data_IF_507403947659
#
_entry.id   IF_507403947659
#
_cell.length_a   1.000
_cell.length_b   1.000
_cell.length_c   1.000
_cell.angle_alpha   90.00
_cell.angle_beta   90.00
_cell.angle_gamma   90.00
#
_symmetry.space_group_name_H-M   'P 1'
#
loop_
_entity.id
_entity.type
_entity.pdbx_description
1 polymer ?
#
# COMPACT_ATOMS: atom_id res chain seq x y z
N UNK A 1 39.93 90.46 15.66
CA UNK A 1 41.63 89.76 15.80
C UNK A 1 40.98 88.16 15.68
N UNK A 2 41.54 88.25 14.53
CA UNK A 2 41.91 86.89 13.55
C UNK A 2 42.00 85.45 14.83
N UNK A 3 41.31 84.23 14.27
CA UNK A 3 42.18 83.45 14.14
C UNK A 3 41.27 82.35 12.82
N UNK A 4 41.88 81.93 12.01
CA UNK A 4 41.88 81.01 11.03
C UNK A 4 42.18 79.47 10.71
N UNK A 5 40.67 78.85 11.06
CA UNK A 5 41.08 77.41 11.10
C UNK A 5 40.85 77.11 9.45
N UNK A 6 42.15 76.02 9.46
CA UNK A 6 41.69 75.66 8.07
C UNK A 6 41.29 74.26 7.64
N UNK A 7 40.03 73.95 7.34
CA UNK A 7 39.17 72.68 7.15
C UNK A 7 39.67 72.03 6.04
N UNK A 8 40.24 71.09 5.54
CA UNK A 8 40.46 70.18 4.73
C UNK A 8 39.16 69.48 4.31
N UNK A 9 38.78 69.81 3.01
CA UNK A 9 37.98 69.24 2.18
C UNK A 9 38.83 67.43 1.91
N UNK A 10 38.08 66.54 2.37
CA UNK A 10 38.05 65.28 1.35
C UNK A 10 36.88 64.69 0.90
N UNK A 11 37.34 64.37 -0.23
CA UNK A 11 35.97 64.37 -1.34
C UNK A 11 36.27 62.73 -1.38
N UNK A 12 35.14 62.13 -0.56
CA UNK A 12 34.74 60.82 -0.49
C UNK A 12 33.95 60.17 -1.66
N UNK A 13 34.27 59.41 -2.58
CA UNK A 13 33.57 58.41 -3.41
C UNK A 13 32.20 57.64 -3.32
N UNK A 14 31.60 57.85 -3.64
CA UNK A 14 30.16 57.46 -3.72
C UNK A 14 30.26 56.29 -4.37
N UNK A 15 30.67 55.01 -4.03
CA UNK A 15 30.62 53.75 -4.05
C UNK A 15 29.05 53.44 -4.36
N UNK A 16 28.51 53.52 -5.56
CA UNK A 16 26.77 52.14 -5.84
C UNK A 16 27.16 51.09 -5.65
N UNK A 17 26.78 50.42 -4.31
CA UNK A 17 26.54 48.88 -4.05
C UNK A 17 25.50 48.56 -4.55
N UNK A 18 25.32 47.79 -5.35
CA UNK A 18 24.21 47.46 -5.92
C UNK A 18 23.71 46.24 -5.05
N UNK A 19 22.54 46.22 -4.23
CA UNK A 19 22.00 45.35 -3.97
C UNK A 19 21.24 44.30 -4.29
N UNK A 20 22.09 43.29 -4.81
CA UNK A 20 21.84 42.36 -5.35
C UNK A 20 20.63 41.40 -4.04
N UNK A 21 19.83 41.26 -4.68
CA UNK A 21 18.59 40.61 -3.82
C UNK A 21 18.64 38.92 -3.86
N UNK A 22 19.49 38.55 -3.26
CA UNK A 22 19.81 37.04 -3.14
C UNK A 22 18.79 36.59 -2.79
N UNK A 23 17.63 35.72 -2.57
CA UNK A 23 16.47 35.11 -2.18
C UNK A 23 17.13 34.16 -1.75
N UNK A 24 17.41 34.19 -0.33
CA UNK A 24 18.13 33.53 0.74
C UNK A 24 17.08 32.03 0.65
N UNK A 25 16.93 31.15 0.23
CA UNK A 25 16.14 29.96 0.23
C UNK A 25 16.11 29.53 1.41
N UNK A 26 15.68 29.76 2.91
CA UNK A 26 15.66 29.40 4.17
C UNK A 26 15.07 27.71 3.68
N UNK A 27 16.88 26.81 3.91
CA UNK A 27 16.93 25.64 4.06
C UNK A 27 15.71 25.40 5.63
N UNK A 28 14.47 25.19 5.68
CA UNK A 28 14.27 24.50 6.70
C UNK A 28 15.25 23.18 7.30
N UNK A 29 16.03 22.95 8.17
CA UNK A 29 16.17 22.18 7.99
C UNK A 29 15.60 21.41 9.14
N UNK A 30 14.97 20.13 8.71
CA UNK A 30 14.14 19.27 9.53
C UNK A 30 14.75 18.66 10.00
N UNK A 31 14.26 19.25 11.76
CA UNK A 31 14.65 18.53 12.60
C UNK A 31 14.32 17.10 13.00
N UNK A 32 15.36 15.77 13.03
CA UNK A 32 14.92 14.47 13.09
C UNK A 32 14.41 14.11 13.86
N UNK A 33 13.37 13.63 14.55
CA UNK A 33 12.29 13.62 15.98
C UNK A 33 13.42 12.50 16.50
N UNK A 34 13.82 12.71 17.59
CA UNK A 34 14.74 11.80 18.14
C UNK A 34 13.70 10.34 19.62
N UNK A 35 13.48 9.70 19.51
CA UNK A 35 12.46 8.78 19.89
C UNK A 35 13.53 7.31 21.08
N UNK A 36 14.37 7.44 22.01
CA UNK A 36 15.08 6.60 22.23
C UNK A 36 16.05 5.71 21.65
N UNK A 37 16.91 6.83 21.26
CA UNK A 37 17.97 5.90 20.08
C UNK A 37 16.91 5.76 18.90
N UNK A 38 15.87 5.49 18.15
CA UNK A 38 15.68 5.64 16.80
C UNK A 38 15.22 7.28 16.32
N UNK A 39 15.84 7.22 14.79
CA UNK A 39 15.91 8.48 14.10
C UNK A 39 14.67 8.12 13.19
N UNK A 40 13.44 9.12 13.06
CA UNK A 40 12.83 9.33 11.83
C UNK A 40 13.80 10.20 11.03
N UNK A 41 13.53 9.12 9.27
CA UNK A 41 14.13 10.51 8.51
C UNK A 41 13.11 11.45 8.53
N UNK A 42 13.59 12.92 7.38
CA UNK A 42 12.93 13.60 7.06
C UNK A 42 11.53 12.99 6.05
N UNK A 43 10.30 13.52 6.10
CA UNK A 43 9.13 12.88 4.78
C UNK A 43 9.76 13.41 3.91
N UNK A 44 9.24 13.02 3.05
CA UNK A 44 9.26 13.08 1.54
C UNK A 44 8.42 12.51 0.60
N UNK A 45 7.40 13.66 -0.33
CA UNK A 45 6.99 12.69 -1.21
C UNK A 45 7.76 12.23 -2.35
N UNK A 46 6.59 10.81 -2.14
CA UNK A 46 6.89 9.76 -2.72
C UNK A 46 7.08 9.81 -4.35
N UNK A 47 8.40 9.59 -4.73
CA UNK A 47 9.10 10.36 -6.31
C UNK A 47 7.95 9.70 -7.55
N UNK A 48 7.44 10.32 -8.56
CA UNK A 48 6.72 9.88 -9.37
C UNK A 48 4.84 10.17 -9.15
N UNK A 49 4.98 10.32 -7.70
CA UNK A 49 3.51 10.33 -7.51
C UNK A 49 2.69 11.60 -8.06
N UNK A 50 3.31 12.85 -7.99
CA UNK A 50 3.11 14.00 -8.84
C UNK A 50 2.36 13.63 -9.96
N UNK A 51 3.63 13.04 -10.98
CA UNK A 51 3.10 12.71 -12.38
C UNK A 51 2.03 12.02 -12.70
N UNK A 52 1.60 11.22 -11.94
CA UNK A 52 0.48 9.66 -11.38
C UNK A 52 -0.58 10.50 -11.02
N UNK A 53 -0.73 11.53 -9.65
CA UNK A 53 -2.12 12.29 -9.45
C UNK A 53 -2.03 13.42 -10.01
N UNK A 54 -2.92 13.28 -11.30
CA UNK A 54 -3.56 14.43 -11.82
C UNK A 54 -4.52 15.16 -10.90
N UNK A 55 -5.35 14.11 -10.39
CA UNK A 55 -6.78 14.42 -9.92
C UNK A 55 -6.98 15.30 -8.41
N UNK A 56 -5.63 14.89 -8.06
CA UNK A 56 -4.97 15.71 -6.35
C UNK A 56 -5.77 15.33 -5.60
N UNK A 57 -5.65 13.85 -5.40
CA UNK A 57 -5.26 12.72 -4.22
C UNK A 57 -5.04 11.53 -4.43
N UNK A 58 -3.63 11.11 -3.22
CA UNK A 58 -2.62 9.97 -3.39
C UNK A 58 -2.54 9.79 -2.05
N UNK A 59 -2.74 7.96 -1.61
CA UNK A 59 -2.77 7.91 -0.25
C UNK A 59 -1.31 6.54 -0.31
N UNK A 60 -0.82 6.25 0.59
CA UNK A 60 -0.17 4.97 1.20
C UNK A 60 -1.02 4.36 2.05
N UNK A 61 -1.48 3.28 1.82
CA UNK A 61 -2.46 2.23 2.25
C UNK A 61 -1.41 1.32 3.14
N UNK A 62 -0.37 0.80 2.66
CA UNK A 62 0.43 -0.33 3.28
C UNK A 62 1.96 0.09 2.77
N UNK A 63 2.78 -0.70 3.78
CA UNK A 63 4.22 -0.73 3.59
C UNK A 63 4.54 -1.80 4.06
N UNK A 64 5.56 -2.56 3.23
CA UNK A 64 6.52 -3.62 3.62
C UNK A 64 7.37 -3.55 3.96
N UNK A 65 9.00 -4.16 4.70
CA UNK A 65 10.35 -4.02 4.32
C UNK A 65 10.27 -5.69 3.87
N UNK A 66 11.26 -6.04 3.26
CA UNK A 66 12.14 -7.42 3.06
C UNK A 66 13.30 -7.76 3.64
N UNK A 67 13.99 -6.41 3.97
CA UNK A 67 15.00 -6.03 4.81
C UNK A 67 15.60 -4.52 5.15
N UNK A 68 16.41 -4.46 5.91
CA UNK A 68 17.18 -2.84 5.95
C UNK A 68 16.71 -2.06 4.64
N UNK A 69 16.24 -1.08 4.25
CA UNK A 69 15.99 -0.18 3.25
C UNK A 69 15.72 -0.43 2.05
N UNK A 70 15.57 -2.14 2.04
CA UNK A 70 14.59 -2.37 0.77
C UNK A 70 13.05 -2.88 1.29
N UNK A 71 12.07 -1.81 0.89
CA UNK A 71 10.64 -2.35 1.29
C UNK A 71 9.80 -1.42 0.33
N UNK A 72 8.68 -2.16 -0.22
CA UNK A 72 7.86 -1.74 -0.50
C UNK A 72 6.60 -1.25 -0.72
N UNK A 73 6.07 -0.22 -0.74
CA UNK A 73 4.76 0.55 -0.75
C UNK A 73 3.59 0.62 -1.65
N UNK A 74 2.06 0.49 -1.55
CA UNK A 74 0.95 0.34 -2.04
C UNK A 74 0.11 1.30 -1.45
N UNK A 75 -0.82 1.56 -2.46
CA UNK A 75 -2.07 2.69 -2.46
C UNK A 75 -2.61 2.95 -3.59
N UNK A 76 -3.09 3.97 -3.70
CA UNK A 76 -3.63 4.42 -4.75
C UNK A 76 -3.69 6.36 -4.94
N UNK A 77 -3.92 6.61 -6.00
CA UNK A 77 -4.41 8.01 -6.98
C UNK A 77 -5.14 8.12 -7.60
N UNK A 78 -5.46 9.65 -7.62
CA UNK A 78 -6.89 10.17 -8.77
C UNK A 78 -5.80 10.29 -10.17
N UNK A 79 -6.52 10.11 -11.41
CA UNK A 79 -5.42 10.01 -12.11
C UNK A 79 -6.36 11.60 -12.58
N UNK A 80 -6.04 12.14 -14.12
CA UNK A 80 -6.63 13.31 -14.78
C UNK A 80 -8.18 13.24 -14.95
N UNK A 81 -8.57 12.46 -15.22
CA UNK A 81 -10.35 12.06 -14.95
C UNK A 81 -11.41 11.89 -13.96
N UNK A 82 -10.13 12.08 -12.75
CA UNK A 82 -10.81 11.97 -11.15
C UNK A 82 -10.87 9.89 -10.63
N UNK A 83 -10.37 9.77 -11.73
CA UNK A 83 -10.30 7.99 -11.38
C UNK A 83 -9.25 7.95 -10.55
N UNK A 84 -9.57 6.74 -9.82
CA UNK A 84 -8.83 6.21 -8.68
C UNK A 84 -8.56 5.57 -9.22
N UNK A 85 -6.93 4.50 -9.23
CA UNK A 85 -5.99 3.96 -9.65
C UNK A 85 -4.55 3.47 -8.88
N UNK A 86 -4.74 2.42 -8.45
CA UNK A 86 -3.70 1.79 -7.38
C UNK A 86 -2.21 1.56 -8.33
N UNK A 87 -1.16 2.33 -7.48
CA UNK A 87 0.19 2.30 -7.32
C UNK A 87 0.81 1.33 -6.68
N UNK A 88 2.03 1.18 -7.02
CA UNK A 88 3.13 0.97 -6.22
C UNK A 88 4.32 1.30 -6.43
N UNK A 89 5.60 1.29 -5.04
CA UNK A 89 6.88 2.02 -5.12
C UNK A 89 7.40 0.88 -4.33
N UNK A 90 8.87 0.94 -4.54
CA UNK A 90 9.80 0.07 -4.46
C UNK A 90 11.08 0.53 -3.65
N UNK A 91 11.59 0.44 -2.62
CA UNK A 91 12.75 0.95 -2.11
C UNK A 91 13.94 0.11 -2.28
N UNK A 92 14.79 1.00 -2.66
CA UNK A 92 16.35 -0.27 -2.63
C UNK A 92 17.22 0.34 -1.89
N UNK A 93 17.98 -0.24 -0.85
CA UNK A 93 19.35 0.31 -0.58
C UNK A 93 18.82 1.47 0.55
N UNK A 94 17.57 1.87 0.21
CA UNK A 94 17.17 3.15 1.44
C UNK A 94 16.93 4.30 0.74
N UNK A 95 16.66 4.08 -0.61
CA UNK A 95 16.21 5.21 -1.84
C UNK A 95 15.07 4.51 -2.65
N UNK A 96 13.59 5.65 -2.55
CA UNK A 96 12.72 5.28 -2.82
C UNK A 96 12.55 5.58 -4.18
N UNK A 97 12.40 4.19 -5.19
CA UNK A 97 12.02 4.42 -6.85
C UNK A 97 10.91 5.47 -7.37
N UNK A 98 10.73 5.20 -8.41
CA UNK A 98 9.56 6.00 -8.75
C UNK A 98 8.24 4.72 -9.07
N UNK A 99 7.47 5.62 -8.01
CA UNK A 99 5.86 5.59 -8.13
C UNK A 99 5.36 4.96 -9.60
N UNK A 100 4.76 3.82 -10.09
CA UNK A 100 3.94 2.88 -10.92
C UNK A 100 2.66 2.46 -10.57
N UNK A 101 1.92 2.87 -11.57
CA UNK A 101 0.39 2.66 -11.39
C UNK A 101 0.54 0.67 -11.57
N UNK A 102 -0.03 0.26 -10.90
CA UNK A 102 0.04 -1.45 -10.56
C UNK A 102 -0.35 -2.00 -12.26
N UNK A 103 1.21 -2.48 -12.35
CA UNK A 103 1.16 -3.40 -14.32
C UNK A 103 -0.17 -3.76 -14.64
N UNK A 104 -1.27 -3.23 -15.11
CA UNK A 104 -2.36 -4.84 -16.21
C UNK A 104 -3.61 -4.03 -15.35
N UNK A 105 -3.44 -2.98 -14.58
CA UNK A 105 -4.89 -2.47 -13.69
C UNK A 105 -5.69 -1.52 -14.54
N UNK A 106 -4.93 -1.19 -15.24
CA UNK A 106 -6.26 -0.24 -16.71
C UNK A 106 -6.51 -0.99 -17.60
N UNK A 107 -6.09 -2.76 -17.73
CA UNK A 107 -6.89 -3.71 -18.52
C UNK A 107 -8.39 -3.84 -17.69
N UNK A 108 -8.14 -4.11 -15.82
CA UNK A 108 -8.85 -4.47 -15.22
C UNK A 108 -9.95 -3.48 -14.74
N UNK A 109 -9.30 -2.37 -14.71
CA UNK A 109 -10.37 -1.25 -13.90
C UNK A 109 -11.08 -0.40 -15.31
N UNK A 110 -12.20 -0.63 -15.00
CA UNK A 110 -13.29 0.14 -16.04
C UNK A 110 -14.29 0.83 -15.46
N UNK A 111 -14.09 1.02 -14.15
CA UNK A 111 -15.29 2.01 -13.87
C UNK A 111 -14.83 2.99 -12.85
N UNK A 112 -13.30 2.92 -13.04
CA UNK A 112 -12.19 3.54 -12.28
C UNK A 112 -11.54 4.21 -11.15
N UNK A 113 -12.35 2.98 -10.49
CA UNK A 113 -12.00 2.35 -8.83
C UNK A 113 -10.65 1.47 -8.77
N UNK A 114 -9.95 1.50 -7.99
CA UNK A 114 -8.78 0.26 -7.89
C UNK A 114 -7.39 1.01 -7.11
N UNK A 115 -7.16 0.03 -5.95
CA UNK A 115 -6.65 0.45 -4.73
C UNK A 115 -5.56 -0.78 -4.08
N UNK A 116 -4.50 -0.56 -3.81
CA UNK A 116 -4.04 -1.84 -2.52
C UNK A 116 -4.63 -1.40 -1.38
N UNK A 117 -4.71 -2.46 -1.20
CA UNK A 117 -4.86 -2.41 0.57
C UNK A 117 -3.79 -2.93 1.19
N UNK A 118 -3.23 -4.12 0.65
CA UNK A 118 -2.19 -4.59 1.51
C UNK A 118 -0.90 -5.10 0.29
N UNK A 119 0.13 -4.59 1.39
CA UNK A 119 1.47 -4.88 0.70
C UNK A 119 2.46 -5.75 1.69
N UNK A 120 3.10 -7.13 1.44
CA UNK A 120 3.71 -7.97 2.13
C UNK A 120 4.78 -8.38 1.56
N UNK A 121 6.36 -7.75 1.72
CA UNK A 121 7.60 -8.58 1.53
C UNK A 121 8.26 -10.09 2.15
N UNK A 122 8.61 -10.54 1.16
CA UNK A 122 9.48 -11.77 1.99
C UNK A 122 10.89 -11.06 2.13
N UNK A 123 11.53 -11.03 1.01
CA UNK A 123 12.62 -10.58 0.93
C UNK A 123 12.58 -9.19 0.01
N UNK A 124 13.90 -8.64 0.00
CA UNK A 124 14.53 -7.29 -0.83
C UNK A 124 13.59 -7.68 -1.99
N UNK A 125 12.91 -6.84 -2.78
CA UNK A 125 12.23 -6.88 -3.80
C UNK A 125 11.49 -8.62 -4.56
N UNK A 126 11.26 -9.00 -3.41
CA UNK A 126 10.05 -10.14 -3.44
C UNK A 126 8.79 -9.98 -2.31
N UNK A 127 8.28 -8.98 -3.25
CA UNK A 127 6.72 -8.68 -2.25
C UNK A 127 5.99 -9.20 -3.04
N UNK A 128 4.35 -9.44 -2.41
CA UNK A 128 3.13 -9.29 -3.06
C UNK A 128 2.27 -8.02 -2.75
N UNK A 129 1.14 -7.78 -3.07
CA UNK A 129 0.45 -6.80 -2.82
C UNK A 129 -0.71 -7.03 -3.23
N UNK A 130 -2.25 -6.87 -2.85
CA UNK A 130 -3.24 -6.99 -3.09
C UNK A 130 -4.60 -5.87 -2.91
N UNK A 131 -5.68 -5.86 -3.32
CA UNK A 131 -6.49 -4.92 -3.26
C UNK A 131 -7.73 -5.43 -4.18
N UNK A 132 -8.37 -4.62 -4.73
CA UNK A 132 -9.60 -4.13 -5.45
C UNK A 132 -9.82 -3.24 -6.39
N UNK A 133 -10.42 -3.46 -7.68
CA UNK A 133 -10.93 -2.82 -8.20
C UNK A 133 -12.44 -3.13 -9.05
N UNK A 134 -12.95 -1.76 -9.59
CA UNK A 134 -13.98 -1.79 -10.33
C UNK A 134 -14.18 -2.36 -11.65
N UNK A 135 -15.19 -3.20 -12.19
CA UNK A 135 -15.18 -3.24 -13.11
C UNK A 135 -16.31 -2.48 -14.05
N UNK A 136 -16.67 -2.21 -15.19
CA UNK A 136 -18.23 -1.79 -15.71
C UNK A 136 -19.48 -2.35 -14.91
N UNK A 137 -19.92 -3.32 -14.17
CA UNK A 137 -20.81 -3.44 -13.66
C UNK A 137 -20.89 -3.14 -12.45
N UNK A 138 -20.02 -1.93 -11.67
CA UNK A 138 -20.36 -1.35 -10.81
C UNK A 138 -19.69 -2.51 -9.30
N UNK A 139 -19.04 -3.93 -9.60
CA UNK A 139 -18.49 -4.61 -8.54
C UNK A 139 -16.84 -4.81 -8.58
N UNK A 140 -16.91 -4.42 -6.96
CA UNK A 140 -15.34 -4.56 -6.91
C UNK A 140 -15.16 -6.40 -7.36
N UNK A 141 -13.67 -6.47 -7.80
CA UNK A 141 -12.77 -7.15 -7.87
C UNK A 141 -11.87 -7.70 -7.13
N UNK A 142 -11.52 -8.30 -5.99
CA UNK A 142 -10.48 -8.63 -5.59
C UNK A 142 -8.92 -9.11 -7.03
N UNK A 143 -8.05 -8.73 -6.79
CA UNK A 143 -6.83 -8.51 -7.59
C UNK A 143 -5.28 -8.71 -6.71
N UNK A 144 -4.48 -9.53 -7.26
CA UNK A 144 -3.66 -9.43 -6.31
C UNK A 144 -2.04 -9.07 -8.16
N UNK A 145 -0.76 -8.73 -7.10
CA UNK A 145 0.37 -8.81 -7.75
C UNK A 145 2.02 -8.91 -7.02
N UNK A 146 2.74 -9.84 -7.99
CA UNK A 146 3.72 -9.98 -7.19
C UNK A 146 4.71 -9.14 -7.78
N UNK A 147 5.59 -8.63 -7.20
CA UNK A 147 7.08 -8.22 -7.20
C UNK A 147 8.26 -9.38 -6.93
N UNK A 148 8.96 -9.89 -8.02
CA UNK A 148 9.79 -10.29 -8.55
C UNK A 148 11.89 -9.69 -8.69
N UNK A 149 12.19 -10.01 -7.81
CA UNK A 149 13.56 -9.25 -8.10
C UNK A 149 13.60 -8.39 -8.04
N UNK A 150 12.87 -7.29 -7.89
CA UNK A 150 12.55 -5.74 -7.64
C UNK A 150 11.50 -5.59 -8.93
N UNK A 151 11.02 -6.07 -9.67
CA UNK A 151 10.07 -5.93 -11.27
C UNK A 151 8.85 -6.66 -10.69
N UNK A 152 8.01 -5.26 -10.48
CA UNK A 152 6.56 -5.60 -10.13
C UNK A 152 5.61 -6.08 -11.65
N UNK A 153 4.88 -7.46 -11.21
CA UNK A 153 4.28 -8.21 -12.63
C UNK A 153 2.85 -7.57 -13.07
N UNK A 154 2.02 -8.41 -13.93
CA UNK A 154 1.06 -7.70 -14.06
C UNK A 154 0.14 -7.93 -12.97
N UNK A 155 -0.89 -7.12 -12.29
CA UNK A 155 -1.60 -7.29 -11.51
C UNK A 155 -3.15 -8.60 -12.44
N UNK A 156 -3.47 -9.71 -11.61
CA UNK A 156 -4.22 -10.35 -12.19
C UNK A 156 -5.31 -10.72 -11.07
N UNK A 157 -6.94 -11.06 -11.60
CA UNK A 157 -7.98 -11.59 -10.62
C UNK A 157 -7.94 -12.58 -9.87
N UNK A 158 -7.97 -12.50 -8.28
CA UNK A 158 -7.65 -13.52 -7.43
C UNK A 158 -8.77 -15.10 -8.34
N UNK A 159 -7.96 -16.17 -8.72
CA UNK A 159 -8.87 -17.16 -9.32
C UNK A 159 -10.03 -17.65 -8.15
N UNK A 160 -11.23 -18.14 -8.88
CA UNK A 160 -11.79 -18.38 -8.16
C UNK A 160 -12.97 -17.92 -7.32
N UNK A 161 -12.72 -16.26 -7.07
CA UNK A 161 -13.48 -15.47 -6.19
C UNK A 161 -14.89 -15.23 -7.21
N UNK A 162 -14.88 -15.39 -8.60
CA UNK A 162 -15.87 -15.67 -9.47
C UNK A 162 -17.60 -16.30 -9.04
N UNK A 163 -16.95 -17.66 -8.69
CA UNK A 163 -17.43 -18.98 -8.22
C UNK A 163 -18.04 -18.51 -6.40
N UNK A 164 -17.36 -17.56 -5.86
CA UNK A 164 -17.91 -17.51 -4.61
C UNK A 164 -18.87 -16.38 -4.26
N UNK A 165 -18.69 -15.55 -5.03
CA UNK A 165 -19.67 -14.51 -5.47
C UNK A 165 -19.63 -13.12 -5.87
N UNK A 166 -20.29 -12.06 -5.48
CA UNK A 166 -19.92 -10.38 -6.14
C UNK A 166 -19.15 -9.71 -5.00
N UNK A 167 -19.02 -8.55 -5.43
CA UNK A 167 -18.19 -7.55 -4.55
C UNK A 167 -16.87 -8.03 -4.09
N UNK A 168 -15.85 -8.31 -4.46
CA UNK A 168 -14.69 -9.15 -4.09
C UNK A 168 -13.53 -8.26 -3.79
N UNK A 169 -12.81 -8.27 -2.53
CA UNK A 169 -11.29 -7.21 -2.28
C UNK A 169 -10.92 -7.91 -1.38
N UNK A 170 -9.01 -8.08 -1.58
CA UNK A 170 -8.50 -8.25 -0.80
C UNK A 170 -8.02 -7.26 0.55
N UNK A 171 -8.41 -7.54 1.66
CA UNK A 171 -8.11 -6.67 2.62
C UNK A 171 -6.61 -6.78 3.64
N UNK A 172 -6.11 -8.08 3.35
CA UNK A 172 -4.92 -8.29 3.96
C UNK A 172 -4.24 -9.48 3.46
N UNK A 173 -2.23 -9.51 3.45
CA UNK A 173 -1.80 -10.33 2.87
C UNK A 173 -0.23 -10.75 3.44
N UNK A 174 0.04 -11.32 3.52
CA UNK A 174 1.27 -11.94 4.19
C UNK A 174 2.67 -12.93 3.53
N UNK A 175 3.47 -13.00 3.22
CA UNK A 175 4.37 -13.68 2.90
C UNK A 175 5.43 -14.23 3.69
N UNK A 176 5.15 -15.64 3.42
CA UNK A 176 6.13 -16.28 4.28
C UNK A 176 7.32 -16.42 4.13
N UNK A 177 7.44 -16.63 2.46
CA UNK A 177 8.77 -16.37 1.55
C UNK A 177 8.12 -16.07 0.39
N UNK A 178 9.28 -15.56 -0.53
CA UNK A 178 9.62 -15.21 -2.00
C UNK A 178 8.59 -16.58 -2.83
N UNK A 179 7.53 -15.72 -3.01
CA UNK A 179 6.24 -16.53 -4.14
C UNK A 179 5.59 -17.05 -3.36
N UNK A 180 5.24 -17.31 -1.70
CA UNK A 180 4.40 -17.67 -0.88
C UNK A 180 3.87 -16.94 0.17
N UNK A 181 2.76 -16.53 -0.05
CA UNK A 181 1.86 -16.00 0.50
C UNK A 181 0.73 -16.39 0.69
N UNK A 182 0.01 -15.99 1.73
CA UNK A 182 -1.51 -16.14 1.43
C UNK A 182 -2.31 -14.59 1.80
N UNK A 183 -2.97 -14.50 1.63
CA UNK A 183 -4.43 -13.24 1.40
C UNK A 183 -5.66 -13.64 1.78
N UNK A 184 -6.23 -12.56 2.75
CA UNK A 184 -7.41 -13.09 2.52
C UNK A 184 -8.58 -11.89 2.41
N UNK A 185 -9.80 -12.07 2.32
CA UNK A 185 -10.65 -10.91 2.18
C UNK A 185 -12.12 -11.36 2.64
N UNK A 186 -12.82 -10.57 1.61
CA UNK A 186 -14.23 -10.77 1.63
C UNK A 186 -14.82 -10.94 -0.12
N UNK A 187 -16.26 -11.27 0.21
CA UNK A 187 -17.01 -11.44 -1.05
C UNK A 187 -18.72 -11.39 -0.46
N UNK A 188 -19.14 -10.63 -1.63
CA UNK A 188 -20.95 -10.56 -1.49
C UNK A 188 -21.39 -11.78 -1.70
N UNK A 189 -22.19 -12.72 -1.13
CA UNK A 189 -23.03 -14.06 -1.28
C UNK A 189 -24.05 -13.61 -2.16
N UNK A 190 -25.19 -14.17 -2.34
CA UNK A 190 -25.80 -13.99 -3.43
C UNK A 190 -27.39 -13.58 -2.54
N UNK A 191 -26.93 -13.56 -0.80
CA UNK A 191 -28.04 -13.05 -0.15
C UNK A 191 -27.74 -11.38 0.18
N UNK A 192 -26.26 -10.96 -0.50
CA UNK A 192 -25.48 -9.90 -0.23
C UNK A 192 -25.08 -9.51 0.81
N UNK A 193 -24.40 -10.40 1.73
CA UNK A 193 -24.37 -10.49 2.73
C UNK A 193 -22.85 -10.90 2.55
N UNK A 194 -21.80 -10.17 3.63
CA UNK A 194 -20.01 -10.10 3.37
C UNK A 194 -19.84 -11.66 3.97
N UNK A 195 -19.27 -12.78 3.11
CA UNK A 195 -18.19 -13.47 3.73
C UNK A 195 -16.87 -13.62 3.75
N UNK A 196 -16.24 -14.13 4.38
CA UNK A 196 -14.65 -14.20 4.36
C UNK A 196 -14.52 -15.23 3.53
N UNK A 197 -12.93 -15.16 3.06
CA UNK A 197 -12.51 -15.90 1.75
C UNK A 197 -10.75 -15.77 2.00
N UNK A 198 -10.31 -17.28 2.06
CA UNK A 198 -8.78 -16.94 1.70
C UNK A 198 -8.33 -17.66 0.34
N UNK A 199 -6.83 -17.10 0.37
CA UNK A 199 -6.12 -17.58 -0.94
C UNK A 199 -4.67 -17.68 -0.74
N UNK A 200 -4.21 -18.63 -0.76
CA UNK A 200 -2.91 -18.98 -1.04
C UNK A 200 -2.10 -18.52 -2.71
N UNK A 201 -0.57 -18.27 -2.40
CA UNK A 201 0.20 -18.27 -3.45
C UNK A 201 1.56 -19.18 -3.03
N UNK A 202 1.70 -19.93 -4.27
CA UNK A 202 2.78 -21.09 -3.83
C UNK A 202 3.67 -21.12 -5.19
N UNK A 203 4.82 -20.78 -5.05
CA UNK A 203 5.68 -20.33 -5.98
C UNK A 203 5.63 -19.53 -6.80
N UNK A 204 5.36 -18.33 -6.91
CA UNK A 204 4.47 -17.30 -7.42
C UNK A 204 3.55 -17.60 -8.41
N UNK A 205 2.53 -18.87 -7.79
CA UNK A 205 1.11 -19.21 -8.68
C UNK A 205 -0.15 -18.70 -7.73
N UNK A 206 -0.99 -17.75 -7.50
CA UNK A 206 -1.78 -17.58 -7.04
C UNK A 206 -2.93 -19.22 -7.32
N UNK A 207 -3.29 -19.62 -6.10
CA UNK A 207 -4.18 -20.55 -5.91
C UNK A 207 -6.22 -20.06 -6.20
N UNK A 208 -6.27 -20.95 -5.82
CA UNK A 208 -8.16 -21.02 -6.19
C UNK A 208 -8.85 -20.33 -4.15
N UNK A 209 -9.29 -19.18 -4.82
CA UNK A 209 -9.91 -18.39 -3.50
C UNK A 209 -10.88 -19.51 -2.83
N UNK A 210 -11.50 -19.67 -1.58
CA UNK A 210 -11.92 -20.64 -0.71
C UNK A 210 -12.62 -19.87 0.21
N UNK A 211 -14.34 -19.69 0.43
CA UNK A 211 -14.45 -19.11 1.54
C UNK A 211 -14.12 -20.12 3.23
N UNK A 212 -13.79 -19.19 3.85
CA UNK A 212 -13.03 -19.45 5.29
C UNK A 212 -13.74 -20.48 5.85
N UNK A 213 -12.62 -21.88 6.02
CA UNK A 213 -13.43 -23.22 6.36
C UNK A 213 -14.55 -22.81 7.85
N UNK A 214 -15.73 -23.26 8.14
CA UNK A 214 -16.31 -23.40 9.20
C UNK A 214 -17.16 -21.83 9.44
N UNK A 215 -16.75 -20.86 8.68
CA UNK A 215 -17.37 -19.57 8.32
C UNK A 215 -19.09 -19.95 7.83
N UNK A 216 -19.13 -20.43 7.00
CA UNK A 216 -20.63 -20.86 6.90
C UNK A 216 -21.20 -21.30 7.50
N UNK A 217 -20.76 -21.60 8.88
CA UNK A 217 -22.07 -22.55 9.91
C UNK A 217 -22.15 -21.27 11.27
N UNK A 218 -20.98 -20.31 11.06
CA UNK A 218 -20.99 -19.87 12.34
C UNK A 218 -21.54 -17.97 11.92
N UNK A 219 -21.54 -17.77 10.23
CA UNK A 219 -22.11 -16.73 9.57
C UNK A 219 -22.78 -16.55 9.45
N UNK A 220 -24.06 -15.52 9.96
CA UNK A 220 -25.25 -15.49 9.64
C UNK A 220 -25.76 -14.22 9.05
N UNK A 221 -24.55 -12.83 9.09
CA UNK A 221 -24.84 -11.62 8.11
C UNK A 221 -23.60 -11.69 7.63
N UNK A 222 -22.53 -11.04 8.39
CA UNK A 222 -21.09 -10.59 7.82
C UNK A 222 -19.90 -10.84 8.26
N UNK A 223 -18.97 -11.38 7.78
CA UNK A 223 -17.87 -11.95 8.37
C UNK A 223 -16.44 -11.65 7.02
N UNK A 224 -15.45 -11.25 7.79
CA UNK A 224 -14.40 -10.70 7.03
C UNK A 224 -12.89 -11.01 7.79
N UNK A 225 -11.88 -10.99 6.87
CA UNK A 225 -10.47 -11.04 7.43
C UNK A 225 -9.91 -9.82 7.80
N UNK A 226 -9.94 -8.95 8.38
CA UNK A 226 -8.77 -7.82 8.54
C UNK A 226 -7.25 -7.60 8.57
N UNK A 227 -6.98 -9.27 8.90
CA UNK A 227 -5.17 -9.77 9.42
C UNK A 227 -5.07 -11.00 8.64
N UNK A 228 -4.18 -11.46 7.86
CA UNK A 228 -3.21 -12.63 7.82
C UNK A 228 -1.83 -12.70 8.38
N UNK A 229 -1.27 -13.41 8.96
CA UNK A 229 0.21 -13.29 9.58
C UNK A 229 0.44 -15.15 8.83
N UNK A 230 1.73 -14.55 8.24
CA UNK A 230 2.59 -16.03 7.91
C UNK A 230 3.86 -16.18 8.71
N UNK A 231 4.01 -17.53 9.20
CA UNK A 231 5.70 -17.74 10.08
C UNK A 231 6.59 -18.35 8.77
N UNK A 232 5.66 -18.59 7.87
CA UNK A 232 6.81 -19.35 7.15
C UNK A 232 5.87 -19.07 5.68
N UNK A 233 6.62 -20.01 4.47
CA UNK A 233 5.67 -21.04 3.65
C UNK A 233 4.50 -21.67 3.83
N UNK A 234 3.50 -21.51 3.63
CA UNK A 234 2.12 -22.46 4.12
C UNK A 234 1.94 -22.74 5.62
N UNK A 235 2.23 -21.92 5.84
CA UNK A 235 1.89 -21.83 7.41
C UNK A 235 1.68 -19.88 7.82
N UNK A 236 0.58 -20.28 8.37
CA UNK A 236 -0.46 -18.99 8.24
C UNK A 236 -1.46 -18.79 8.68
N UNK A 237 -1.81 -18.17 9.56
CA UNK A 237 -2.85 -17.54 10.47
C UNK A 237 -3.46 -16.40 9.86
N UNK A 238 -5.06 -16.36 9.84
CA UNK A 238 -6.06 -15.21 9.84
C UNK A 238 -6.63 -15.26 10.53
N UNK A 239 -7.03 -14.01 10.91
CA UNK A 239 -7.94 -13.88 12.08
C UNK A 239 -9.18 -13.03 11.70
N UNK A 240 -10.29 -12.73 12.17
CA UNK A 240 -11.52 -11.92 11.65
C UNK A 240 -12.82 -12.09 12.91
N UNK A 241 -13.90 -11.43 11.94
CA UNK A 241 -14.76 -11.47 12.56
C UNK A 241 -16.03 -12.06 11.66
N UNK A 242 -17.42 -12.77 12.47
CA UNK A 242 -18.25 -13.17 11.77
C UNK A 242 -19.55 -12.86 12.67
N UNK A 243 -20.75 -12.24 12.57
CA UNK A 243 -22.26 -12.03 12.52
C UNK A 243 -22.94 -13.67 13.22
N UNK A 244 -23.11 -13.42 14.49
CA UNK A 244 -23.86 -15.36 14.87
C UNK A 244 -25.32 -14.84 14.49
N UNK A 245 -26.34 -15.88 15.11
CA UNK A 245 -27.65 -15.67 14.87
C UNK A 245 -28.20 -14.52 15.37
N UNK A 246 -27.74 -14.07 16.91
CA UNK A 246 -28.08 -12.59 17.33
C UNK A 246 -27.81 -11.28 17.42
N UNK A 247 -26.80 -11.45 16.07
CA UNK A 247 -26.76 -10.37 15.47
C UNK A 247 -25.22 -9.80 16.09
N UNK A 248 -24.47 -10.15 17.26
CA UNK A 248 -23.71 -9.99 17.56
C UNK A 248 -22.42 -10.41 16.58
N UNK A 249 -21.07 -9.37 16.54
CA UNK A 249 -20.24 -9.59 16.15
C UNK A 249 -19.22 -10.27 17.20
N UNK A 250 -18.78 -11.34 16.76
CA UNK A 250 -18.09 -12.57 17.12
C UNK A 250 -16.08 -12.53 16.20
N UNK A 251 -15.27 -12.68 17.13
CA UNK A 251 -14.20 -13.00 16.67
C UNK A 251 -14.08 -15.10 15.70
N UNK A 252 -13.27 -14.78 15.20
CA UNK A 252 -12.83 -16.25 14.60
C UNK A 252 -11.00 -16.19 14.68
N UNK A 253 -10.58 -17.39 14.55
CA UNK A 253 -8.95 -17.79 13.90
C UNK A 253 -9.09 -18.60 12.99
N UNK A 254 -8.38 -19.32 12.06
CA UNK A 254 -8.44 -20.00 11.27
C UNK A 254 -6.83 -20.13 10.62
N UNK A 255 -6.47 -21.10 10.52
CA UNK A 255 -4.82 -21.84 10.16
C UNK A 255 -4.67 -22.05 9.19
N UNK A 256 -3.69 -21.68 7.95
CA UNK A 256 -2.94 -22.96 7.29
C UNK A 256 -1.68 -23.41 7.56
N UNK A 257 -1.84 -25.33 7.40
CA UNK A 257 -0.24 -25.89 7.99
C UNK A 257 0.36 -26.65 6.60
N UNK A 258 1.42 -26.32 6.18
CA UNK A 258 2.05 -26.86 5.46
C UNK A 258 0.98 -26.68 3.88
N UNK A 259 0.72 -25.68 3.74
CA UNK A 259 -0.29 -25.32 2.58
C UNK A 259 -1.30 -26.04 2.33
N UNK A 260 -1.89 -26.61 3.08
CA UNK A 260 -3.16 -27.41 3.59
C UNK A 260 -4.02 -26.86 4.43
N UNK A 261 -5.31 -25.89 4.01
CA UNK A 261 -5.84 -25.36 4.96
C UNK A 261 -6.61 -26.22 6.22
N UNK A 262 -5.98 -26.11 7.46
CA UNK A 262 -6.55 -26.55 8.38
C UNK A 262 -7.82 -26.51 9.25
N UNK A 263 -9.06 -27.53 8.57
CA UNK A 263 -9.58 -27.49 10.11
C UNK A 263 -9.20 -27.55 11.06
N UNK A 264 -10.01 -26.16 12.14
CA UNK A 264 -9.56 -26.32 13.48
C UNK A 264 -10.12 -27.49 14.02
N UNK A 265 -9.32 -27.85 15.11
CA UNK A 265 -10.10 -28.21 16.00
C UNK A 265 -10.84 -27.64 17.34
#
# INVERSE_FOLDING_TARGET
MNSRVLMIAAVGAVGVASLASGSAAASTGAVAASLGGHVWGTAIEVPGTAALNRGGSADITSVSCGSAGNCSAGGDYRDSSGNRQAFVVSQVNGTWGTAIEVPGTAALNKDGSADINSVSCASAGNCSAGGDYFDRTGFGHAFVVSEKNGTWGTATKVPGTAALGKGTGITSLSCGSAGNCSAGGFYNDSSGFLQAFVVGETNGTWGTALEVPGTAALNHENAEIPSVSCGSAGNCSAGGFYTDSSGHRQAYVVSETNGTGGTTK
#
